data_IF_949163124555
#
_entry.id   IF_949163124555
#
_cell.length_a   1.000
_cell.length_b   1.000
_cell.length_c   1.000
_cell.angle_alpha   90.00
_cell.angle_beta   90.00
_cell.angle_gamma   90.00
#
_symmetry.space_group_name_H-M   'P 1'
#
loop_
_entity.id
_entity.type
_entity.pdbx_description
1 polymer ?
#
# COMPACT_ATOMS: atom_id res chain seq x y z
N UNK A 1 -13.20 -1.51 32.58
CA UNK A 1 -13.50 -0.95 31.31
C UNK A 1 -12.22 -0.58 30.94
N UNK A 2 -10.83 -1.16 30.98
CA UNK A 2 -9.74 0.19 30.89
C UNK A 2 -9.63 0.93 29.39
N UNK A 3 -9.25 2.03 29.59
CA UNK A 3 -9.20 2.59 28.43
C UNK A 3 -8.23 2.62 27.41
N UNK A 4 -8.20 3.41 26.43
CA UNK A 4 -7.32 3.25 25.24
C UNK A 4 -6.00 3.39 25.68
N UNK A 5 -5.20 2.88 25.84
CA UNK A 5 -3.64 2.96 26.30
C UNK A 5 -2.92 3.21 25.01
N UNK A 6 -2.14 3.76 25.54
CA UNK A 6 -1.13 4.36 25.17
C UNK A 6 -0.49 3.86 23.87
N UNK A 7 0.00 2.34 24.37
CA UNK A 7 0.30 1.40 23.22
C UNK A 7 -0.55 0.93 22.15
N UNK A 8 -1.38 1.21 22.59
CA UNK A 8 -2.96 1.11 21.37
C UNK A 8 -2.57 1.95 20.54
N UNK A 9 -2.89 3.19 21.28
CA UNK A 9 -2.51 4.35 20.33
C UNK A 9 -1.43 4.11 19.12
N UNK A 10 -0.62 4.03 19.95
CA UNK A 10 0.82 3.90 18.96
C UNK A 10 0.55 2.67 18.16
N UNK A 11 0.05 1.34 18.27
CA UNK A 11 -0.12 0.28 17.43
C UNK A 11 -0.97 0.50 16.40
N UNK A 12 -2.08 1.13 16.80
CA UNK A 12 -3.06 1.50 15.56
C UNK A 12 -2.31 2.89 14.75
N UNK A 13 -1.29 3.80 15.07
CA UNK A 13 -0.64 4.75 14.42
C UNK A 13 0.54 3.90 13.10
N UNK A 14 1.11 2.77 14.14
CA UNK A 14 2.12 2.60 13.30
C UNK A 14 1.58 1.85 12.41
N UNK A 15 0.66 0.75 12.33
CA UNK A 15 -0.27 -0.48 11.37
C UNK A 15 -0.88 0.77 10.34
N UNK A 16 -1.09 1.74 10.68
CA UNK A 16 -2.08 3.22 9.87
C UNK A 16 -0.76 3.77 9.06
N UNK A 17 0.54 3.60 9.65
CA UNK A 17 1.23 3.79 8.58
C UNK A 17 2.24 3.11 7.46
N UNK A 18 2.23 2.21 8.05
CA UNK A 18 2.46 0.82 7.32
C UNK A 18 1.13 0.54 6.39
N UNK A 19 0.25 0.77 6.53
CA UNK A 19 -1.07 0.73 5.68
C UNK A 19 -1.50 1.46 4.38
N UNK A 20 -0.67 3.01 4.93
CA UNK A 20 -0.39 4.31 4.36
C UNK A 20 0.30 3.74 3.11
N UNK A 21 1.79 3.32 3.55
CA UNK A 21 3.01 3.27 2.94
C UNK A 21 2.69 2.68 1.19
N UNK A 22 1.57 1.38 1.57
CA UNK A 22 0.89 0.60 0.25
C UNK A 22 -0.56 1.25 -0.44
N UNK A 23 -1.21 1.35 0.45
CA UNK A 23 -2.21 2.12 -0.10
C UNK A 23 -1.78 3.36 -0.58
N UNK A 24 -0.73 4.15 -0.64
CA UNK A 24 -0.62 5.65 -1.27
C UNK A 24 -0.27 4.81 -3.09
N UNK A 25 0.62 3.61 -2.85
CA UNK A 25 0.82 3.15 -3.88
C UNK A 25 -0.63 2.60 -4.77
N UNK A 26 -1.46 2.06 -4.08
CA UNK A 26 -2.50 1.66 -4.79
C UNK A 26 -3.11 3.02 -5.17
N UNK A 27 -3.23 4.26 -4.40
CA UNK A 27 -4.10 5.35 -4.75
C UNK A 27 -3.89 6.12 -5.92
N UNK A 28 -2.10 5.90 -6.21
CA UNK A 28 -1.89 6.32 -7.39
C UNK A 28 -1.86 5.98 -8.20
N UNK A 29 -1.98 4.54 -8.23
CA UNK A 29 -2.50 3.63 -9.67
C UNK A 29 -3.84 4.04 -9.87
N UNK A 30 -4.71 3.71 -9.19
CA UNK A 30 -5.97 3.72 -9.01
C UNK A 30 -6.52 5.10 -9.82
N UNK A 31 -6.04 6.21 -8.98
CA UNK A 31 -6.44 7.80 -9.26
C UNK A 31 -6.33 7.76 -10.61
N UNK A 32 -4.84 7.50 -11.34
CA UNK A 32 -4.70 7.89 -12.71
C UNK A 32 -4.67 7.43 -14.14
N UNK A 33 -4.91 6.24 -13.35
CA UNK A 33 -5.48 4.80 -14.84
C UNK A 33 -7.04 4.41 -14.52
N UNK A 34 -7.13 4.88 -13.11
CA UNK A 34 -8.88 4.23 -13.16
C UNK A 34 -8.97 3.00 -12.76
N UNK A 35 -7.99 2.14 -13.21
CA UNK A 35 -7.89 0.78 -12.77
C UNK A 35 -7.78 0.25 -11.63
N UNK A 36 -8.87 -0.97 -10.95
CA UNK A 36 -8.91 -1.57 -9.99
C UNK A 36 -7.60 -2.62 -10.18
N UNK A 37 -6.22 -2.44 -9.44
CA UNK A 37 -5.25 -3.48 -9.79
C UNK A 37 -5.08 -4.80 -8.37
N UNK A 38 -6.02 -5.31 -8.69
CA UNK A 38 -6.43 -6.51 -7.64
C UNK A 38 -4.89 -7.08 -7.44
N UNK A 39 -3.68 -7.30 -8.54
CA UNK A 39 -2.30 -7.78 -7.98
C UNK A 39 -1.51 -6.77 -6.94
N UNK A 40 -2.25 -5.69 -6.40
CA UNK A 40 -1.35 -4.77 -5.76
C UNK A 40 -0.93 -5.49 -4.07
N UNK A 41 -1.86 -6.62 -3.70
CA UNK A 41 -1.76 -7.47 -2.59
C UNK A 41 -0.60 -8.35 -2.72
N UNK A 42 -0.84 -8.93 -3.91
CA UNK A 42 0.47 -9.92 -4.29
C UNK A 42 1.64 -9.28 -4.42
N UNK A 43 1.61 -8.36 -5.25
CA UNK A 43 3.15 -7.45 -5.53
C UNK A 43 3.83 -7.22 -4.02
N UNK A 44 2.56 -6.50 -2.91
CA UNK A 44 3.08 -6.46 -1.78
C UNK A 44 3.74 -8.02 -1.52
N UNK A 45 3.13 -8.92 -0.95
CA UNK A 45 3.69 -9.79 -0.90
C UNK A 45 5.00 -10.30 -1.53
N UNK A 46 4.74 -10.57 -2.88
CA UNK A 46 6.02 -10.89 -3.24
C UNK A 46 6.89 -9.82 -3.08
N UNK A 47 7.00 -8.87 -2.92
CA UNK A 47 8.11 -8.04 -2.47
C UNK A 47 8.78 -8.60 -1.25
N UNK A 48 7.75 -8.33 -0.34
CA UNK A 48 8.37 -8.79 1.02
C UNK A 48 8.81 -9.93 0.85
N UNK A 49 8.83 -10.86 -0.22
CA UNK A 49 9.64 -12.40 0.00
C UNK A 49 10.67 -12.15 -0.67
N UNK A 50 10.86 -11.16 -1.97
CA UNK A 50 12.21 -10.35 -1.73
C UNK A 50 13.38 -9.52 -1.02
N UNK A 51 12.58 -8.35 -0.22
CA UNK A 51 12.77 -8.03 0.32
C UNK A 51 13.59 -9.52 1.84
N UNK A 52 12.84 -10.57 1.96
CA UNK A 52 13.65 -11.09 2.77
C UNK A 52 14.52 -12.11 2.54
N UNK A 53 14.58 -12.55 1.20
CA UNK A 53 15.79 -13.25 0.59
C UNK A 53 16.82 -12.39 0.61
N UNK A 54 17.03 -11.07 0.33
CA UNK A 54 18.17 -10.36 0.51
C UNK A 54 18.39 -9.61 1.78
N UNK A 55 17.86 -9.59 2.26
CA UNK A 55 18.07 -9.57 3.99
C UNK A 55 18.74 -10.39 4.54
N UNK A 56 18.41 -11.93 4.13
CA UNK A 56 18.84 -12.75 4.33
C UNK A 56 20.20 -13.11 4.09
N UNK A 57 20.58 -12.93 2.71
CA UNK A 57 21.69 -13.43 2.05
C UNK A 57 22.74 -11.89 2.28
N UNK A 58 22.83 -10.51 2.26
CA UNK A 58 23.61 -9.40 2.29
C UNK A 58 23.33 -9.28 3.90
N UNK A 59 22.43 -9.34 5.12
CA UNK A 59 22.19 -9.14 6.25
C UNK A 59 22.33 -7.55 6.40
N UNK A 60 21.62 -6.52 4.50
CA UNK A 60 21.52 -5.09 4.61
C UNK A 60 20.23 -5.31 4.58
N UNK A 61 19.52 -4.60 5.35
CA UNK A 61 17.64 -4.31 5.60
C UNK A 61 18.08 -3.23 4.16
N UNK A 62 18.26 -2.25 3.88
CA UNK A 62 18.11 -1.40 3.29
C UNK A 62 18.16 -1.77 1.75
N UNK A 63 19.36 -3.00 1.19
CA UNK A 63 19.70 -3.10 0.48
C UNK A 63 18.34 -4.50 -0.20
N UNK A 64 17.66 -4.32 1.19
CA UNK A 64 16.24 -5.62 0.65
C UNK A 64 15.42 -4.95 0.05
N UNK A 65 14.93 -3.78 1.11
CA UNK A 65 13.95 -2.44 0.71
C UNK A 65 14.25 -2.18 -0.76
N UNK A 66 15.38 -1.89 -1.07
CA UNK A 66 15.93 -1.44 -2.77
C UNK A 66 15.86 -2.65 -3.88
N UNK A 67 16.23 -3.48 -3.04
CA UNK A 67 15.53 -4.34 -4.02
C UNK A 67 14.51 -5.04 -4.94
N UNK A 68 13.56 -4.98 -2.75
CA UNK A 68 12.18 -5.08 -3.29
C UNK A 68 11.59 -3.89 -4.37
N UNK A 69 11.98 -2.69 -4.12
CA UNK A 69 11.29 -1.86 -4.77
C UNK A 69 11.21 -1.86 -6.08
N UNK A 70 12.52 -1.91 -6.46
CA UNK A 70 13.13 -2.09 -7.81
C UNK A 70 12.48 -3.03 -8.85
N UNK A 71 12.63 -4.55 -7.84
CA UNK A 71 12.25 -5.98 -8.83
C UNK A 71 10.85 -5.92 -8.76
N UNK A 72 9.68 -5.25 -7.97
CA UNK A 72 8.30 -4.66 -7.72
C UNK A 72 8.14 -4.07 -9.02
N UNK A 73 8.60 -2.63 -8.93
CA UNK A 73 8.84 -1.93 -9.88
C UNK A 73 8.64 -2.30 -11.18
N UNK A 74 9.84 -2.93 -11.34
CA UNK A 74 10.21 -3.48 -12.52
C UNK A 74 9.05 -4.49 -13.35
N UNK A 75 8.70 -5.53 -12.46
CA UNK A 75 7.27 -6.41 -12.41
C UNK A 75 5.94 -5.54 -12.64
N UNK A 76 5.81 -4.83 -11.82
CA UNK A 76 4.88 -3.47 -12.28
C UNK A 76 4.77 -2.97 -14.07
N UNK A 77 5.83 -2.47 -13.85
CA UNK A 77 6.43 -2.46 -15.39
C UNK A 77 5.80 -3.41 -16.53
N UNK A 78 6.83 -4.66 -15.85
CA UNK A 78 6.56 -5.52 -17.33
C UNK A 78 4.90 -6.10 -17.10
N UNK A 79 3.93 -6.21 -16.20
CA UNK A 79 2.27 -6.33 -15.86
C UNK A 79 1.69 -5.31 -16.89
N UNK A 80 1.88 -3.74 -16.81
CA UNK A 80 1.46 -3.27 -17.79
C UNK A 80 1.55 -3.02 -19.19
N UNK A 81 2.75 -3.27 -19.58
CA UNK A 81 3.23 -3.89 -20.75
C UNK A 81 2.51 -4.83 -21.20
N UNK A 82 3.48 -5.69 -20.75
CA UNK A 82 2.96 -7.08 -21.68
C UNK A 82 1.56 -7.39 -21.43
N UNK A 83 0.51 -7.54 -20.61
CA UNK A 83 -0.97 -7.86 -20.01
C UNK A 83 -1.73 -6.69 -20.26
N UNK A 84 -1.38 -5.65 -19.39
CA UNK A 84 -2.50 -4.67 -19.10
C UNK A 84 -3.25 -3.75 -20.80
N UNK A 85 -1.65 -3.42 -21.45
CA UNK A 85 -1.97 -2.77 -22.42
C UNK A 85 -2.93 -3.16 -23.20
N UNK A 86 -3.28 -4.61 -24.01
CA UNK A 86 -4.47 -5.11 -24.31
C UNK A 86 -5.79 -5.27 -23.77
N UNK A 87 -5.63 -4.82 -22.41
CA UNK A 87 -7.76 -4.78 -21.81
C UNK A 87 -7.39 -3.46 -21.51
N UNK A 88 -7.00 -2.46 -21.91
CA UNK A 88 -7.19 -0.82 -20.99
C UNK A 88 -8.35 -0.23 -21.77
N UNK A 89 -8.99 0.15 -21.03
CA UNK A 89 -10.30 0.54 -21.27
C UNK A 89 -11.25 -0.59 -21.49
N UNK A 90 -11.60 -1.70 -20.85
CA UNK A 90 -12.22 -2.34 -20.56
C UNK A 90 -12.24 -2.83 -18.86
N UNK A 91 -13.13 -2.33 -18.22
CA UNK A 91 -12.78 -1.69 -16.69
C UNK A 91 -12.88 -3.68 -16.41
N UNK A 92 -13.43 -4.44 -16.67
CA UNK A 92 -13.91 -5.73 -16.46
C UNK A 92 -12.90 -6.96 -16.54
N UNK A 93 -12.23 -6.41 -17.67
CA UNK A 93 -11.46 -7.28 -18.16
C UNK A 93 -9.57 -6.83 -17.29
N UNK A 94 -9.48 -5.81 -16.90
CA UNK A 94 -8.26 -5.15 -16.47
C UNK A 94 -8.53 -5.75 -15.31
N UNK A 95 -9.79 -5.87 -14.16
CA UNK A 95 -10.05 -6.29 -12.98
C UNK A 95 -9.83 -8.08 -13.11
N UNK A 96 -10.16 -8.84 -14.36
CA UNK A 96 -10.15 -10.17 -13.82
C UNK A 96 -8.56 -10.67 -14.58
N UNK A 97 -7.68 -9.59 -15.52
CA UNK A 97 -6.38 -9.97 -15.59
C UNK A 97 -5.50 -10.00 -14.72
N UNK A 98 -5.87 -8.94 -13.93
CA UNK A 98 -4.73 -8.41 -12.63
C UNK A 98 -4.92 -9.39 -11.04
N UNK A 99 -6.75 -10.01 -11.16
CA UNK A 99 -6.81 -10.87 -10.28
C UNK A 99 -6.15 -12.29 -10.73
N UNK A 100 -6.10 -12.59 -12.25
CA UNK A 100 -5.30 -13.91 -12.47
C UNK A 100 -3.62 -13.70 -12.51
N UNK A 101 -3.10 -12.37 -12.58
CA UNK A 101 -2.01 -12.12 -12.10
C UNK A 101 -1.44 -12.58 -10.41
N UNK A 102 -2.72 -12.22 -9.92
CA UNK A 102 -2.59 -12.03 -8.48
C UNK A 102 -2.00 -13.57 -8.21
N UNK A 103 -3.03 -14.10 -8.31
CA UNK A 103 -3.05 -15.82 -8.29
C UNK A 103 -1.74 -16.54 -8.72
N UNK A 104 -1.50 -16.03 -10.27
CA UNK A 104 0.03 -16.62 -10.79
C UNK A 104 1.33 -15.91 -9.86
N UNK A 105 1.28 -15.07 -9.09
CA UNK A 105 2.45 -14.45 -8.01
C UNK A 105 2.22 -15.03 -7.07
N UNK A 106 0.90 -15.69 -6.65
CA UNK A 106 0.66 -16.32 -5.07
C UNK A 106 1.51 -18.04 -5.32
N UNK A 107 1.02 -18.40 -6.57
CA UNK A 107 1.43 -20.06 -6.54
C UNK A 107 2.87 -19.86 -6.75
N UNK A 108 3.44 -18.62 -7.54
CA UNK A 108 4.73 -18.44 -8.12
C UNK A 108 5.60 -18.52 -6.26
N UNK A 109 5.17 -17.64 -5.34
CA UNK A 109 5.96 -17.29 -4.07
C UNK A 109 5.43 -18.89 -3.45
N UNK A 110 4.46 -19.42 -3.87
CA UNK A 110 4.31 -21.03 -2.84
C UNK A 110 5.48 -21.98 -3.35
N UNK A 111 5.90 -21.83 -4.32
CA UNK A 111 6.49 -22.79 -5.80
C UNK A 111 7.95 -22.47 -5.44
N UNK A 112 8.43 -21.02 -4.36
CA UNK A 112 10.02 -20.43 -4.44
C UNK A 112 10.29 -20.61 -2.98
N UNK A 113 9.29 -20.27 -2.23
CA UNK A 113 9.39 -19.93 -0.82
C UNK A 113 8.90 -21.40 0.41
N UNK A 114 7.82 -21.33 -0.76
CA UNK A 114 7.04 -22.43 0.36
C UNK A 114 6.09 -22.31 1.29
N UNK A 115 5.21 -22.55 1.92
CA UNK A 115 4.23 -22.10 2.50
C UNK A 115 4.19 -22.02 4.03
N UNK A 116 5.41 -21.63 4.36
CA UNK A 116 5.79 -21.48 5.52
C UNK A 116 5.46 -19.78 5.75
N UNK A 117 5.75 -19.96 7.15
CA UNK A 117 5.49 -17.94 7.65
C UNK A 117 7.51 -17.84 8.27
N UNK A 118 7.24 -16.10 7.41
CA UNK A 118 9.14 -15.89 7.41
C UNK A 118 8.50 -14.77 7.62
N UNK A 119 10.07 -14.30 8.37
CA UNK A 119 10.06 -12.84 9.14
C UNK A 119 11.16 -11.93 8.35
N UNK A 120 10.77 -10.64 8.05
CA UNK A 120 12.20 -10.20 7.32
C UNK A 120 13.19 -9.79 8.33
N UNK A 121 14.60 -10.03 8.78
CA UNK A 121 15.57 -9.73 9.59
C UNK A 121 15.11 -8.28 10.15
N UNK A 122 15.41 -8.05 11.32
CA UNK A 122 15.39 -6.06 11.53
C UNK A 122 16.82 -5.60 11.82
N UNK A 123 16.87 -4.35 11.31
CA UNK A 123 18.49 -4.21 11.86
C UNK A 123 18.60 -4.01 12.81
N UNK A 124 19.91 -3.91 13.87
CA UNK A 124 20.67 -4.35 14.93
C UNK A 124 20.06 -2.84 15.49
N UNK A 125 20.30 -2.18 14.95
CA UNK A 125 20.21 -0.55 15.47
C UNK A 125 18.65 -0.39 15.81
N UNK A 126 17.44 -0.95 15.40
CA UNK A 126 16.06 -0.89 15.65
C UNK A 126 15.67 -2.12 15.95
N UNK A 127 16.82 -2.65 16.86
CA UNK A 127 16.08 -4.17 17.69
C UNK A 127 16.10 -3.33 19.26
N UNK A 128 15.21 -3.55 20.19
CA UNK A 128 14.77 -3.31 21.66
C UNK A 128 13.80 -2.47 21.36
N UNK A 129 13.49 -1.82 22.85
CA UNK A 129 12.43 -0.79 22.88
C UNK A 129 13.07 -0.01 23.72
N UNK A 130 11.98 1.72 23.07
CA UNK A 130 12.15 3.01 23.75
C UNK A 130 10.73 2.97 24.86
N UNK A 131 11.46 3.55 26.08
CA UNK A 131 10.13 4.06 26.96
C UNK A 131 9.79 5.67 26.72
N UNK A 132 8.15 5.66 26.60
CA UNK A 132 7.61 6.55 25.89
C UNK A 132 6.30 6.95 26.82
N UNK A 133 6.40 7.76 27.52
CA UNK A 133 5.08 7.73 28.51
C UNK A 133 5.13 7.12 29.52
N UNK A 134 6.15 6.75 29.73
CA UNK A 134 6.32 4.95 31.10
C UNK A 134 5.76 3.74 30.76
N UNK A 135 5.46 3.60 28.96
CA UNK A 135 5.50 2.33 28.24
C UNK A 135 6.54 2.36 27.38
N UNK A 136 6.92 0.76 27.05
CA UNK A 136 8.00 0.43 26.32
C UNK A 136 7.77 0.03 25.25
N UNK A 137 8.39 0.58 23.80
CA UNK A 137 7.64 0.33 22.55
C UNK A 137 8.38 0.15 21.58
N UNK A 138 8.26 -0.67 20.68
CA UNK A 138 9.47 -1.23 19.75
C UNK A 138 10.14 -0.30 19.09
N UNK A 139 11.73 -0.31 18.93
CA UNK A 139 12.41 1.25 18.32
C UNK A 139 11.54 0.57 16.53
N UNK A 140 11.44 -0.62 16.32
CA UNK A 140 11.39 -0.67 15.12
C UNK A 140 9.74 0.02 14.44
N UNK A 141 8.53 -0.05 15.14
CA UNK A 141 7.31 0.03 15.22
C UNK A 141 7.12 1.54 15.21
N UNK A 142 8.20 2.46 15.29
CA UNK A 142 8.52 4.05 15.36
C UNK A 142 8.93 3.69 14.03
N UNK A 143 9.96 3.41 13.94
CA UNK A 143 10.62 3.24 12.42
C UNK A 143 9.74 2.93 11.12
N UNK A 144 8.71 2.27 11.32
CA UNK A 144 7.97 2.16 10.59
C UNK A 144 6.60 3.41 10.56
N UNK A 145 6.24 3.94 11.82
CA UNK A 145 5.70 5.36 11.93
C UNK A 145 6.66 6.10 11.20
N UNK A 146 7.70 6.85 11.17
CA UNK A 146 8.51 7.61 11.01
C UNK A 146 8.58 7.06 9.30
N UNK A 147 8.57 5.67 8.53
CA UNK A 147 8.65 6.20 7.54
C UNK A 147 7.30 6.03 6.48
N UNK A 148 6.32 5.52 6.93
CA UNK A 148 4.90 6.02 6.71
C UNK A 148 4.82 7.68 6.38
N UNK A 149 5.49 8.39 7.28
CA UNK A 149 5.31 10.07 7.51
C UNK A 149 6.37 10.25 6.42
N UNK A 150 7.62 10.29 6.62
CA UNK A 150 8.41 10.48 5.59
C UNK A 150 8.04 10.28 3.66
N UNK A 151 7.24 8.88 3.70
CA UNK A 151 6.31 8.16 2.60
C UNK A 151 5.54 9.41 2.41
N UNK A 152 4.59 9.97 3.01
CA UNK A 152 3.77 10.92 2.95
C UNK A 152 4.19 12.27 2.36
N UNK A 153 5.21 13.03 2.80
CA UNK A 153 5.70 14.18 2.54
C UNK A 153 6.53 13.90 1.12
N UNK A 154 7.36 13.01 0.99
CA UNK A 154 7.86 12.71 0.07
C UNK A 154 6.95 12.26 -1.20
N UNK A 155 5.69 11.83 -1.08
CA UNK A 155 4.75 11.68 -2.27
C UNK A 155 3.91 12.91 -2.32
N UNK A 156 4.14 13.92 -1.40
CA UNK A 156 2.93 15.44 -1.81
C UNK A 156 3.94 16.02 -2.32
N UNK A 157 5.33 15.93 -1.71
CA UNK A 157 5.84 17.09 -2.39
C UNK A 157 6.19 16.44 -3.67
N UNK A 158 6.47 15.14 -4.39
CA UNK A 158 6.17 14.96 -5.50
C UNK A 158 5.37 15.14 -6.69
N UNK A 159 4.00 14.90 -5.91
CA UNK A 159 2.54 15.71 -6.67
C UNK A 159 2.40 16.88 -6.89
N UNK A 160 2.80 17.66 -5.33
CA UNK A 160 2.52 19.31 -5.65
C UNK A 160 3.67 20.13 -6.17
N UNK A 161 4.56 19.62 -5.87
CA UNK A 161 5.84 20.38 -6.48
C UNK A 161 6.65 19.87 -7.84
N UNK A 162 6.24 18.91 -8.35
CA UNK A 162 7.17 18.58 -9.37
C UNK A 162 6.84 18.05 -10.98
N UNK A 163 7.02 18.06 -11.82
CA UNK A 163 6.65 18.44 -13.26
C UNK A 163 5.70 17.19 -13.15
N UNK A 164 6.35 15.98 -13.00
CA UNK A 164 5.82 14.66 -12.55
C UNK A 164 4.75 14.28 -12.05
N UNK A 165 3.94 15.31 -11.01
CA UNK A 165 2.71 15.18 -10.37
C UNK A 165 2.21 16.60 -10.98
N UNK A 166 2.35 17.31 -11.57
CA UNK A 166 1.22 18.47 -12.21
C UNK A 166 0.85 17.48 -13.06
N UNK A 167 2.00 16.54 -14.37
CA UNK A 167 1.25 15.66 -15.23
C UNK A 167 0.45 14.54 -14.63
N UNK A 168 0.82 14.11 -13.83
CA UNK A 168 -0.54 13.00 -13.04
C UNK A 168 -1.50 13.96 -12.44
N UNK A 169 -1.60 14.96 -12.01
CA UNK A 169 -2.81 15.68 -11.89
C UNK A 169 -3.75 16.07 -12.76
N UNK A 170 -2.71 16.59 -14.03
CA UNK A 170 -3.73 16.93 -15.10
C UNK A 170 -4.22 15.54 -15.87
N UNK A 171 -3.52 14.44 -16.01
CA UNK A 171 -3.83 13.21 -16.53
C UNK A 171 -5.02 12.75 -15.73
N UNK A 172 -5.47 13.05 -14.45
CA UNK A 172 -6.59 12.56 -13.89
C UNK A 172 -7.39 13.35 -14.20
N UNK A 173 -7.42 14.74 -14.27
CA UNK A 173 -8.65 15.42 -14.59
C UNK A 173 -8.99 14.94 -16.57
N UNK A 174 -8.25 15.32 -16.99
CA UNK A 174 -8.13 15.23 -18.77
C UNK A 174 -7.17 14.36 -19.43
N UNK A 175 -7.15 13.00 -19.50
CA UNK A 175 -5.83 12.73 -20.09
C UNK A 175 -6.19 12.71 -21.77
N UNK A 176 -7.33 13.07 -22.45
CA UNK A 176 -7.11 13.06 -23.62
C UNK A 176 -6.33 14.78 -24.28
N UNK A 177 -7.08 15.96 -22.69
CA UNK A 177 -6.43 17.16 -23.05
C UNK A 177 -5.04 17.34 -22.94
N UNK A 178 -4.30 16.45 -22.15
CA UNK A 178 -2.56 16.13 -21.75
C UNK A 178 -2.44 15.66 -22.99
N UNK A 179 -2.79 14.84 -23.71
CA UNK A 179 -1.96 14.29 -25.08
C UNK A 179 -2.31 15.03 -26.50
N UNK A 180 -3.86 15.80 -26.68
CA UNK A 180 -3.59 17.08 -27.13
C UNK A 180 -2.49 18.57 -27.36
N UNK A 181 -2.10 18.34 -26.03
CA UNK A 181 -0.98 19.41 -25.66
C UNK A 181 0.63 18.51 -26.54
N UNK A 182 0.37 17.32 -27.22
CA UNK A 182 1.64 16.92 -26.85
C UNK A 182 2.16 16.38 -26.33
N UNK A 183 1.73 15.62 -25.03
CA UNK A 183 2.39 15.03 -23.58
C UNK A 183 2.16 13.51 -24.00
N UNK A 184 3.01 13.03 -23.71
CA UNK A 184 3.41 11.13 -24.05
C UNK A 184 2.35 10.72 -22.36
N UNK A 185 0.97 10.57 -22.60
CA UNK A 185 0.39 10.17 -21.34
C UNK A 185 0.40 8.97 -21.00
N UNK A 186 0.75 7.87 -22.17
CA UNK A 186 1.64 6.33 -21.93
C UNK A 186 2.91 6.92 -20.86
N UNK A 187 3.83 7.66 -20.89
CA UNK A 187 4.98 7.72 -19.95
C UNK A 187 4.69 7.89 -18.86
N UNK A 188 3.73 8.87 -18.41
CA UNK A 188 3.08 9.56 -16.75
C UNK A 188 2.72 8.35 -16.62
N UNK A 189 1.26 7.09 -17.23
CA UNK A 189 1.01 6.29 -16.63
C UNK A 189 2.18 5.02 -16.09
N UNK A 190 3.19 5.00 -17.13
CA UNK A 190 4.11 3.86 -16.62
C UNK A 190 5.02 4.55 -15.50
N UNK A 191 5.27 5.70 -15.35
CA UNK A 191 5.96 6.36 -14.57
C UNK A 191 5.07 5.91 -12.89
N UNK A 192 3.78 6.02 -12.84
CA UNK A 192 2.95 6.31 -12.09
C UNK A 192 2.98 5.07 -11.76
N UNK A 193 2.50 4.05 -12.42
CA UNK A 193 2.09 2.51 -12.00
C UNK A 193 3.85 2.17 -11.13
N UNK A 194 5.23 2.07 -11.82
CA UNK A 194 6.36 2.01 -11.23
C UNK A 194 6.41 2.25 -9.96
N UNK A 195 6.10 3.78 -9.80
CA UNK A 195 6.07 3.98 -8.39
C UNK A 195 5.10 3.92 -7.54
N UNK A 196 3.61 3.69 -8.04
CA UNK A 196 2.82 2.65 -6.91
C UNK A 196 3.54 1.19 -6.75
N UNK A 197 3.68 0.85 -7.39
CA UNK A 197 4.40 -0.56 -7.26
C UNK A 197 5.63 -0.92 -6.55
N UNK A 198 6.34 0.17 -6.72
CA UNK A 198 7.28 0.29 -6.07
C UNK A 198 7.40 0.38 -4.29
N UNK A 199 6.06 0.91 -4.02
CA UNK A 199 5.26 1.38 -2.82
C UNK A 199 4.95 -0.05 -2.53
N UNK A 200 4.18 -1.10 -3.27
CA UNK A 200 4.25 -2.22 -2.52
C UNK A 200 5.15 -2.95 -2.29
N UNK A 201 6.35 -2.87 -2.73
CA UNK A 201 7.48 -3.60 -2.71
C UNK A 201 8.05 -2.92 -1.42
N UNK A 202 8.27 -1.52 -0.85
CA UNK A 202 8.32 -0.85 0.33
C UNK A 202 7.58 -1.82 1.83
N UNK A 203 6.39 -1.66 1.42
CA UNK A 203 5.26 -1.90 2.40
C UNK A 203 5.78 -3.75 2.55
N UNK A 204 5.40 -4.20 1.48
CA UNK A 204 5.78 -5.87 1.40
C UNK A 204 7.74 -6.19 2.35
N UNK A 205 8.58 -5.21 2.27
CA UNK A 205 9.98 -5.88 3.26
C UNK A 205 9.41 -5.32 4.46
N UNK A 206 9.28 -3.57 4.78
CA UNK A 206 8.67 -3.40 6.02
C UNK A 206 7.81 -3.85 6.59
N UNK A 207 6.87 -4.48 6.07
CA UNK A 207 5.35 -5.11 6.46
C UNK A 207 5.95 -6.28 6.92
N UNK A 208 6.91 -7.43 6.11
CA UNK A 208 7.43 -8.43 6.38
C UNK A 208 8.14 -8.62 7.53
N UNK A 209 8.49 -7.75 8.15
CA UNK A 209 9.50 -7.47 9.79
C UNK A 209 8.50 -7.17 10.75
N UNK A 210 7.17 -6.72 10.09
CA UNK A 210 6.24 -6.08 11.01
C UNK A 210 5.26 -6.99 11.70
N UNK A 211 4.48 -7.54 10.70
CA UNK A 211 3.36 -8.21 10.03
C UNK A 211 3.95 -9.94 10.01
N UNK A 212 4.89 -10.40 9.88
CA UNK A 212 5.24 -11.23 9.00
C UNK A 212 4.86 -11.41 7.69
N UNK A 213 5.41 -12.79 6.93
CA UNK A 213 5.25 -12.63 5.71
C UNK A 213 4.72 -14.45 5.64
N UNK A 214 3.22 -14.54 5.28
CA UNK A 214 3.01 -15.72 5.24
C UNK A 214 2.06 -15.73 3.82
N UNK A 215 1.29 -17.17 3.23
CA UNK A 215 0.36 -17.33 1.99
C UNK A 215 -0.74 -16.77 2.76
N UNK A 216 -1.62 -16.17 1.51
CA UNK A 216 -2.69 -15.07 1.50
C UNK A 216 -2.88 -13.70 2.27
N UNK A 217 -1.79 -13.47 3.59
CA UNK A 217 -1.35 -11.98 3.69
C UNK A 217 -1.30 -10.81 2.79
N UNK A 218 -1.23 -11.56 1.31
CA UNK A 218 -1.51 -10.32 0.19
C UNK A 218 -2.63 -9.98 0.23
N UNK A 219 -4.07 -10.99 0.03
CA UNK A 219 -5.48 -10.83 0.60
C UNK A 219 -5.82 -9.89 1.50
N UNK A 220 -5.66 -9.91 2.29
CA UNK A 220 -5.64 -9.13 3.51
C UNK A 220 -5.35 -7.54 3.49
N UNK A 221 -4.07 -7.49 2.83
CA UNK A 221 -3.27 -6.60 2.51
C UNK A 221 -4.26 -5.59 1.74
N UNK A 222 -4.76 -6.27 0.21
CA UNK A 222 -5.18 -5.85 -0.66
C UNK A 222 -6.87 -5.35 0.01
N UNK A 223 -7.02 -6.15 0.58
CA UNK A 223 -8.69 -5.64 1.16
C UNK A 223 -8.54 -3.89 2.00
N UNK A 224 -7.63 -4.05 3.11
CA UNK A 224 -6.82 -2.83 3.89
C UNK A 224 -6.97 -1.69 2.88
N UNK A 225 -6.17 -2.14 1.57
CA UNK A 225 -6.01 -1.05 0.36
C UNK A 225 -7.11 -0.52 0.00
N UNK A 226 -8.02 -1.55 -0.07
CA UNK A 226 -9.22 -0.86 -0.93
C UNK A 226 -10.16 -0.25 -0.03
N UNK A 227 -10.16 -1.05 1.20
CA UNK A 227 -11.30 0.33 2.02
C UNK A 227 -10.39 1.20 2.31
N UNK A 228 -8.69 1.28 2.64
CA UNK A 228 -8.51 2.79 2.72
C UNK A 228 -8.78 3.73 1.50
N UNK A 229 -8.76 3.30 0.17
CA UNK A 229 -8.70 4.04 -0.91
C UNK A 229 -10.11 4.39 -1.18
N UNK A 230 -11.29 3.40 -0.65
CA UNK A 230 -12.43 3.88 -0.85
C UNK A 230 -13.33 4.68 -0.10
N UNK A 231 -12.62 5.12 1.42
CA UNK A 231 -12.60 5.62 2.53
C UNK A 231 -12.22 7.49 2.31
N UNK A 232 -11.03 6.82 1.67
CA UNK A 232 -9.90 8.57 1.58
C UNK A 232 -10.29 8.99 0.04
N UNK A 233 -11.11 8.40 -0.72
CA UNK A 233 -11.51 8.74 -1.87
C UNK A 233 -10.57 8.75 -3.25
N UNK A 234 -10.57 8.39 -4.10
CA UNK A 234 -9.79 7.51 -5.48
C UNK A 234 -8.75 8.96 -5.86
N UNK A 235 -7.77 8.68 -6.07
CA UNK A 235 -6.60 9.10 -6.32
C UNK A 235 -6.26 10.45 -5.33
N UNK A 236 -6.81 10.42 -3.83
CA UNK A 236 -6.20 12.14 -2.67
C UNK A 236 -5.42 11.35 -1.88
N UNK A 237 -4.46 11.18 -2.07
CA UNK A 237 -3.36 11.61 -1.51
C UNK A 237 -3.23 11.45 0.01
N UNK A 238 -3.73 12.68 0.38
CA UNK A 238 -4.56 13.26 1.42
C UNK A 238 -5.75 12.30 2.17
N UNK A 239 -6.43 11.85 1.07
CA UNK A 239 -7.68 10.95 1.59
C UNK A 239 -7.46 9.75 1.80
N UNK A 240 -6.27 8.47 0.72
CA UNK A 240 -5.43 7.84 1.90
C UNK A 240 -4.73 7.87 2.80
N UNK A 241 -3.83 8.84 3.47
CA UNK A 241 -3.55 9.37 4.49
C UNK A 241 -4.61 9.42 6.03
N UNK A 242 -5.65 9.71 5.92
CA UNK A 242 -6.99 9.80 6.79
C UNK A 242 -7.39 8.65 6.63
N UNK A 243 -7.82 8.03 5.51
CA UNK A 243 -8.35 6.48 4.98
C UNK A 243 -7.51 5.42 6.00
N UNK A 244 -6.37 5.68 5.88
CA UNK A 244 -5.30 4.57 6.32
C UNK A 244 -5.33 4.89 8.02
N UNK A 245 -5.39 6.17 8.30
CA UNK A 245 -5.36 6.56 9.83
C UNK A 245 -6.67 5.75 10.47
N UNK A 246 -7.86 5.79 9.66
CA UNK A 246 -9.04 5.16 10.35
C UNK A 246 -8.86 4.20 10.26
N UNK A 247 -8.66 3.38 9.16
CA UNK A 247 -8.59 2.07 8.86
C UNK A 247 -7.63 1.26 10.52
N UNK A 248 -6.13 1.54 10.46
CA UNK A 248 -5.51 1.02 11.16
C UNK A 248 -5.97 1.39 12.47
N UNK A 249 -6.29 2.42 13.07
CA UNK A 249 -6.73 2.89 14.76
C UNK A 249 -7.98 2.08 14.62
N UNK A 250 -9.08 2.01 13.46
CA UNK A 250 -10.21 0.65 13.77
C UNK A 250 -10.30 -0.93 13.88
N UNK A 251 -8.92 -1.09 13.50
CA UNK A 251 -8.61 -2.15 13.45
C UNK A 251 -7.97 -2.50 14.65
N UNK A 252 -6.97 -1.64 15.39
CA UNK A 252 -6.54 -1.91 16.65
C UNK A 252 -7.66 -1.89 17.64
N UNK A 253 -8.48 -0.90 17.70
CA UNK A 253 -9.61 -0.89 18.58
C UNK A 253 -10.42 -1.81 18.27
N UNK A 254 -10.97 -2.59 16.95
CA UNK A 254 -11.62 -3.26 16.49
C UNK A 254 -11.06 -5.01 17.69
N UNK A 255 -9.51 -5.14 17.56
CA UNK A 255 -8.93 -6.44 17.83
C UNK A 255 -8.93 -6.00 19.29
N UNK A 256 -8.93 -5.66 20.02
CA UNK A 256 -8.74 -5.58 21.41
C UNK A 256 -10.16 -5.00 22.22
N UNK A 257 -11.43 -4.24 21.70
CA UNK A 257 -12.72 -4.08 22.44
C UNK A 257 -13.62 -5.56 21.86
N UNK A 258 -13.21 -5.61 20.78
CA UNK A 258 -14.28 -6.21 19.60
C UNK A 258 -13.53 -7.55 18.98
N UNK A 259 -12.86 -8.47 19.55
CA UNK A 259 -12.18 -9.65 18.84
C UNK A 259 -13.11 -10.56 17.64
N UNK A 260 -14.40 -10.56 18.03
CA UNK A 260 -14.91 -11.50 17.02
C UNK A 260 -15.62 -10.76 16.02
N UNK A 261 -15.78 -8.96 16.20
CA UNK A 261 -16.39 -8.02 15.17
C UNK A 261 -15.26 -7.38 14.71
N UNK A 262 -13.82 -7.89 15.14
CA UNK A 262 -12.81 -6.81 14.41
C UNK A 262 -12.99 -6.61 13.18
N UNK A 263 -13.47 -6.78 11.93
CA UNK A 263 -13.94 -7.27 10.65
C UNK A 263 -15.33 -5.74 10.45
N UNK A 264 -15.84 -5.90 11.26
CA UNK A 264 -17.37 -5.03 11.61
C UNK A 264 -16.78 -4.03 11.90
N UNK A 265 -16.07 -3.70 12.73
CA UNK A 265 -15.12 -2.67 13.05
C UNK A 265 -14.55 -1.81 12.15
N UNK A 266 -14.05 -2.15 11.14
CA UNK A 266 -13.58 -1.34 10.02
C UNK A 266 -14.54 -1.51 8.96
N UNK A 267 -15.10 -2.44 8.10
CA UNK A 267 -15.94 -2.05 7.23
C UNK A 267 -17.35 -2.08 7.39
N UNK A 268 -18.03 -1.83 8.46
CA UNK A 268 -19.42 -1.20 9.37
C UNK A 268 -19.21 0.01 8.93
N UNK A 269 -18.18 1.41 9.80
CA UNK A 269 -18.27 2.69 9.35
C UNK A 269 -17.31 3.02 7.78
N UNK A 270 -17.04 1.87 7.12
CA UNK A 270 -16.64 2.12 5.78
C UNK A 270 -18.12 2.11 4.80
N UNK A 271 -19.12 1.06 4.89
CA UNK A 271 -20.20 0.98 4.21
C UNK A 271 -20.91 2.32 4.60
N UNK A 272 -20.84 2.58 6.28
CA UNK A 272 -21.96 3.70 6.38
C UNK A 272 -21.47 5.13 6.08
N UNK A 273 -20.11 5.11 5.88
CA UNK A 273 -19.84 6.37 4.55
C UNK A 273 -19.96 6.44 3.39
N UNK A 274 -19.69 5.08 2.53
CA UNK A 274 -20.12 5.30 1.29
C UNK A 274 -21.26 5.23 1.01
N UNK A 275 -22.92 4.74 1.92
CA UNK A 275 -23.84 4.97 1.75
C UNK A 275 -24.38 6.58 2.20
N UNK A 276 -23.81 7.56 2.67
CA UNK A 276 -23.48 9.02 2.55
C UNK A 276 -23.02 9.56 1.93
N UNK A 277 -21.66 9.23 1.40
CA UNK A 277 -20.33 9.97 0.36
C UNK A 277 -19.63 8.56 -0.13
N UNK A 278 -20.46 8.32 -1.54
CA UNK A 278 -20.67 7.79 -2.78
C UNK A 278 -19.03 8.10 -3.10
N UNK A 279 -18.10 9.02 -3.10
CA UNK A 279 -17.10 9.89 -3.47
C UNK A 279 -15.65 9.67 -2.29
N UNK A 280 -16.00 8.80 -0.93
CA UNK A 280 -15.47 9.17 -0.41
C UNK A 280 -14.79 10.47 0.75
N UNK A 281 -13.89 10.45 1.15
CA UNK A 281 -13.99 11.85 2.20
C UNK A 281 -13.20 13.06 1.28
N UNK A 282 -12.33 12.32 0.26
CA UNK A 282 -12.05 13.55 -0.51
C UNK A 282 -11.70 13.38 -1.96
N UNK A 283 -12.60 12.80 -2.01
CA UNK A 283 -13.35 12.21 -3.69
C UNK A 283 -13.61 13.26 -4.46
N UNK A 284 -13.32 13.94 -5.22
CA UNK A 284 -13.56 14.64 -6.32
C UNK A 284 -14.93 14.06 -7.06
N UNK A 285 -16.03 14.94 -7.45
CA UNK A 285 -17.20 14.90 -8.65
C UNK A 285 -16.16 15.39 -9.92
N UNK A 286 -16.30 14.12 -10.51
CA UNK A 286 -15.65 13.85 -12.05
C UNK A 286 -16.88 14.83 -12.61
#
# INVERSE_FOLDING_TARGET
MSGLNLVQVLNGLTFAALLFIVASGFTLIFGLLRIVNLAHGALYLFGGYIGYTVVGATGNFVLGVLASMISIAGLGLFIDQALLRFVRGFPLREVLLTLGVAFVLNDLALVIWGGDTFSVQIPEFLRGAVRIGGVFYPKYRLFVLFLGILTFIALWFLINKTRLGALIRAGVDDAEMVEAMGINIRRVFLATSMLGTSLAGLGGTVGGAFLTLYPTADSEILVFSLAIVIIGGSGSLVGAAVGALLVGMLNTIGQVMFPELAYFVIFGPMAVLLAFRPMGLFGRAS
#
